data_IF_404355445005
#
_entry.id   IF_404355445005
#
_cell.length_a   1.000
_cell.length_b   1.000
_cell.length_c   1.000
_cell.angle_alpha   90.00
_cell.angle_beta   90.00
_cell.angle_gamma   90.00
#
_symmetry.space_group_name_H-M   'P 1'
#
loop_
_entity.id
_entity.type
_entity.pdbx_description
1 polymer ?
#
# COMPACT_ATOMS: atom_id res chain seq x y z
N UNK A 1 9.31 14.60 -1.32
CA UNK A 1 9.11 15.19 -3.35
C UNK A 1 8.03 16.11 -3.46
N UNK A 2 7.04 16.09 -2.49
CA UNK A 2 5.60 17.36 -2.62
C UNK A 2 6.28 18.39 -2.13
N UNK A 3 6.96 18.02 -0.97
CA UNK A 3 7.14 19.76 -0.41
C UNK A 3 8.37 20.31 -0.75
N UNK A 4 9.13 20.20 -2.03
CA UNK A 4 10.24 20.58 -2.26
C UNK A 4 9.53 21.21 -4.02
N UNK A 5 7.98 20.70 -4.44
CA UNK A 5 7.60 21.26 -5.66
C UNK A 5 6.71 22.18 -5.40
N UNK A 6 6.24 22.49 -4.19
CA UNK A 6 5.32 23.68 -3.54
C UNK A 6 5.53 25.08 -3.79
N UNK A 7 4.82 26.09 -4.27
CA UNK A 7 5.21 27.42 -4.70
C UNK A 7 2.97 27.69 -4.35
N UNK A 8 3.49 29.10 -4.19
CA UNK A 8 1.95 30.15 -4.20
C UNK A 8 1.93 31.32 -5.20
N UNK A 9 0.98 30.93 -5.74
CA UNK A 9 0.62 32.26 -6.99
C UNK A 9 0.74 33.71 -6.45
N UNK A 10 0.74 34.50 -7.34
CA UNK A 10 0.59 35.96 -6.57
C UNK A 10 -1.09 36.34 -5.88
N UNK A 11 -1.92 35.70 -6.45
CA UNK A 11 -3.03 35.32 -5.72
C UNK A 11 -3.62 34.15 -4.81
N UNK A 12 -2.86 33.56 -4.02
CA UNK A 12 -2.25 32.71 -2.95
C UNK A 12 -2.71 31.26 -3.26
N UNK A 13 -2.69 30.75 -4.62
CA UNK A 13 -3.16 29.48 -5.27
C UNK A 13 -1.80 28.70 -4.87
N UNK A 14 -1.73 27.33 -4.02
CA UNK A 14 -0.55 26.24 -4.06
C UNK A 14 -0.85 25.76 -5.54
N UNK A 15 0.10 25.36 -5.93
CA UNK A 15 1.17 25.19 -7.31
C UNK A 15 1.88 24.01 -6.89
N UNK A 16 2.19 22.76 -7.58
CA UNK A 16 2.73 21.77 -7.57
C UNK A 16 3.24 21.45 -8.69
N UNK A 17 4.68 21.54 -8.14
CA UNK A 17 5.75 20.90 -9.37
C UNK A 17 5.92 19.13 -9.50
N UNK A 18 5.41 18.71 -10.48
CA UNK A 18 5.96 16.89 -10.65
C UNK A 18 6.93 16.49 -10.88
N UNK A 19 8.07 16.86 -11.15
CA UNK A 19 9.57 16.93 -12.02
C UNK A 19 9.74 16.27 -11.64
N UNK A 20 10.04 15.75 -9.90
CA UNK A 20 10.33 14.96 -9.22
C UNK A 20 9.52 13.66 -9.53
N UNK A 21 8.21 13.56 -9.30
CA UNK A 21 7.38 12.88 -9.85
C UNK A 21 7.47 11.88 -10.94
N UNK A 22 7.72 12.76 -12.67
CA UNK A 22 7.56 12.33 -13.51
C UNK A 22 9.00 11.64 -13.78
N UNK A 23 10.15 12.00 -12.97
CA UNK A 23 11.49 11.04 -13.06
C UNK A 23 11.14 10.00 -12.45
N UNK A 24 11.22 9.55 -11.30
CA UNK A 24 10.49 8.75 -10.64
C UNK A 24 9.63 7.66 -11.46
N UNK A 25 8.40 8.18 -12.28
CA UNK A 25 7.81 7.56 -12.90
C UNK A 25 8.74 6.53 -14.35
N UNK A 26 8.97 7.61 -14.74
CA UNK A 26 10.09 7.59 -15.99
C UNK A 26 11.16 6.11 -15.39
N UNK A 27 11.37 6.15 -14.08
CA UNK A 27 12.84 4.80 -13.97
C UNK A 27 11.97 3.91 -13.84
N UNK A 28 10.57 3.88 -13.24
CA UNK A 28 9.81 2.69 -12.66
C UNK A 28 9.00 2.02 -14.06
N UNK A 29 8.62 2.92 -15.13
CA UNK A 29 7.96 2.37 -15.78
C UNK A 29 9.40 2.12 -17.26
N UNK A 30 10.57 1.83 -17.02
CA UNK A 30 11.57 0.99 -17.90
C UNK A 30 11.35 -0.04 -18.37
N UNK A 31 11.41 -0.40 -19.59
CA UNK A 31 11.29 -1.72 -19.88
C UNK A 31 12.25 -2.53 -19.22
N UNK A 32 13.50 -2.24 -19.50
CA UNK A 32 14.78 -2.57 -19.40
C UNK A 32 15.07 -2.67 -17.73
N UNK A 33 14.14 -2.43 -17.11
CA UNK A 33 14.63 -1.92 -15.72
C UNK A 33 13.00 -2.59 -14.94
N UNK A 34 12.93 -2.15 -14.41
CA UNK A 34 11.53 -2.50 -13.30
C UNK A 34 10.13 -2.74 -14.34
N UNK A 35 9.73 -1.89 -15.38
CA UNK A 35 8.59 -1.95 -16.01
C UNK A 35 7.17 -2.35 -15.41
N UNK A 36 7.26 -1.23 -14.52
CA UNK A 36 6.09 -0.90 -14.04
C UNK A 36 4.53 -0.69 -14.41
N UNK A 37 3.56 -1.12 -14.00
CA UNK A 37 1.94 -0.84 -15.37
C UNK A 37 1.46 0.05 -14.42
N UNK A 38 1.19 0.36 -12.81
CA UNK A 38 0.75 0.58 -12.06
C UNK A 38 1.91 1.07 -11.04
N UNK A 39 1.38 2.24 -10.05
CA UNK A 39 1.89 3.36 -9.40
C UNK A 39 1.10 4.06 -8.45
N UNK A 40 1.77 3.24 -7.06
CA UNK A 40 0.94 4.02 -6.05
C UNK A 40 1.49 5.06 -5.24
N UNK A 41 0.57 6.22 -4.98
CA UNK A 41 0.43 7.18 -4.42
C UNK A 41 0.87 6.82 -3.17
N UNK A 42 1.03 7.78 -1.92
CA UNK A 42 1.64 7.63 -0.63
C UNK A 42 0.13 7.52 -0.23
N UNK A 43 -0.18 7.31 1.30
CA UNK A 43 -0.78 7.06 2.59
C UNK A 43 -1.58 8.92 2.83
N UNK A 44 -2.07 9.82 2.78
CA UNK A 44 -2.77 10.78 3.28
C UNK A 44 -3.25 11.20 4.41
N UNK A 45 -3.80 10.57 4.84
CA UNK A 45 -4.53 10.27 6.12
C UNK A 45 -3.41 8.98 7.21
N UNK A 46 -3.37 9.84 8.39
CA UNK A 46 -2.29 8.78 9.05
C UNK A 46 -3.41 8.83 10.60
N UNK A 47 -3.18 7.20 11.33
CA UNK A 47 -3.80 7.64 12.56
C UNK A 47 -3.39 8.19 13.43
N UNK A 48 -3.58 8.96 14.47
CA UNK A 48 -3.62 10.06 15.30
C UNK A 48 -2.57 8.88 16.43
N UNK A 49 -1.08 9.41 15.80
CA UNK A 49 -0.29 8.67 17.18
C UNK A 49 0.04 9.74 17.97
N UNK A 50 -0.06 10.91 17.99
CA UNK A 50 -0.13 11.60 19.18
C UNK A 50 0.12 11.03 21.03
N UNK A 51 0.94 11.22 21.64
CA UNK A 51 0.77 10.42 23.31
C UNK A 51 0.35 11.14 23.57
N UNK A 52 -0.97 12.55 23.55
CA UNK A 52 -1.64 13.61 24.42
C UNK A 52 -3.36 12.59 24.65
N UNK A 53 -3.55 11.37 23.75
CA UNK A 53 -4.49 11.03 23.70
C UNK A 53 -4.56 10.23 25.59
N UNK A 54 -5.51 10.14 25.97
CA UNK A 54 -5.77 9.10 27.12
C UNK A 54 -5.66 7.60 27.39
N UNK A 55 -4.25 7.28 27.93
CA UNK A 55 -3.95 5.91 27.91
C UNK A 55 -5.54 4.83 27.57
N UNK A 56 -6.49 4.80 27.75
CA UNK A 56 -7.57 4.42 27.61
C UNK A 56 -8.03 4.55 26.14
N UNK A 57 -7.73 4.92 25.69
CA UNK A 57 -8.51 4.80 24.19
C UNK A 57 -7.30 4.20 23.41
N UNK A 58 -8.42 2.79 23.13
CA UNK A 58 -7.75 2.26 21.52
C UNK A 58 -7.69 2.69 20.16
N UNK A 59 -6.73 2.09 19.22
CA UNK A 59 -6.31 2.52 18.40
C UNK A 59 -7.51 2.68 17.42
N UNK A 60 -8.53 1.93 17.80
CA UNK A 60 -9.71 1.81 16.86
C UNK A 60 -10.79 2.97 17.21
N UNK A 61 -10.64 3.41 18.15
CA UNK A 61 -11.41 4.56 18.46
C UNK A 61 -10.84 5.97 18.29
N UNK A 62 -9.62 6.19 18.08
CA UNK A 62 -8.63 7.39 17.56
C UNK A 62 -8.99 7.35 16.02
N UNK A 63 -9.13 8.60 15.99
CA UNK A 63 -9.51 9.51 14.23
C UNK A 63 -8.37 9.10 13.61
N UNK A 64 -8.67 9.69 12.45
CA UNK A 64 -7.44 9.88 11.59
C UNK A 64 -7.22 11.54 11.23
N UNK A 65 -5.93 11.39 11.39
CA UNK A 65 -5.08 12.99 10.97
C UNK A 65 -4.83 13.06 9.29
N UNK A 66 -4.70 14.12 8.76
CA UNK A 66 -4.24 14.81 7.28
C UNK A 66 -3.20 15.68 7.53
N UNK A 67 -2.61 15.39 7.03
CA UNK A 67 -1.50 16.40 6.89
C UNK A 67 -1.92 17.92 5.51
N UNK A 68 -1.05 19.39 6.30
CA UNK A 68 -1.18 20.37 5.37
C UNK A 68 -0.26 20.95 4.91
N UNK A 69 -0.18 21.95 4.09
CA UNK A 69 0.89 22.93 4.21
C UNK A 69 0.69 24.27 4.22
N UNK A 70 0.98 24.81 5.81
CA UNK A 70 0.74 26.04 6.36
C UNK A 70 2.02 26.79 5.68
N UNK A 71 1.67 28.16 5.05
CA UNK A 71 2.76 28.72 4.80
C UNK A 71 2.59 29.87 6.60
N UNK A 72 4.57 30.06 6.24
CA UNK A 72 4.93 30.73 7.90
C UNK A 72 5.13 31.97 7.45
N UNK A 73 5.50 32.81 8.10
CA UNK A 73 5.86 34.44 7.78
C UNK A 73 7.02 34.92 7.40
N UNK A 74 7.81 33.74 7.12
CA UNK A 74 9.25 34.12 6.38
C UNK A 74 9.05 33.80 5.20
N UNK A 75 7.76 33.47 4.67
CA UNK A 75 7.39 32.53 3.36
C UNK A 75 7.42 31.33 2.74
N UNK A 76 8.27 30.13 3.87
CA UNK A 76 8.50 28.64 3.92
C UNK A 76 6.96 28.08 4.12
N UNK A 77 6.76 26.79 3.59
CA UNK A 77 5.83 26.29 3.72
C UNK A 77 6.21 24.96 5.02
N UNK A 78 5.62 24.79 5.71
CA UNK A 78 5.61 23.96 6.60
C UNK A 78 4.46 22.71 7.25
N UNK A 79 4.60 21.44 7.08
CA UNK A 79 3.68 20.42 6.81
C UNK A 79 3.31 20.09 8.25
N UNK A 80 1.68 20.47 8.71
CA UNK A 80 1.08 20.41 9.73
C UNK A 80 -0.10 19.71 9.91
N UNK A 81 0.26 18.79 11.11
CA UNK A 81 -1.15 17.68 11.18
C UNK A 81 -2.25 18.02 11.63
N UNK A 82 -3.55 18.11 11.28
CA UNK A 82 -4.96 18.32 11.34
C UNK A 82 -5.61 17.37 11.56
N UNK A 83 -6.61 17.48 12.53
CA UNK A 83 -7.92 16.36 12.13
C UNK A 83 -8.31 15.90 11.17
N UNK A 84 -8.55 14.77 10.42
CA UNK A 84 -8.81 14.27 8.72
C UNK A 84 -10.35 15.05 9.16
N UNK A 85 -11.20 15.36 9.28
CA UNK A 85 -12.07 16.76 9.23
C UNK A 85 -12.31 17.72 9.21
N UNK A 86 -10.90 18.49 9.61
CA UNK A 86 -10.33 19.93 9.21
C UNK A 86 -10.76 20.32 7.93
N UNK A 87 -11.55 21.74 7.58
CA UNK A 87 -11.88 22.03 6.58
C UNK A 87 -10.20 22.38 5.35
N UNK A 88 -9.25 22.57 5.76
CA UNK A 88 -7.76 22.73 5.42
C UNK A 88 -7.71 21.26 4.99
N UNK A 89 -7.68 20.30 5.69
CA UNK A 89 -7.28 19.40 5.23
C UNK A 89 -8.27 18.70 3.65
N UNK A 90 -9.56 18.83 3.79
CA UNK A 90 -10.55 18.48 2.09
C UNK A 90 -9.49 20.18 1.48
N UNK A 91 -9.60 21.09 1.85
CA UNK A 91 -9.18 21.85 0.80
C UNK A 91 -7.91 21.67 -0.19
N UNK A 92 -6.64 21.28 1.26
CA UNK A 92 -5.37 20.60 0.41
C UNK A 92 -5.30 20.06 0.01
N UNK A 93 -6.51 18.46 0.12
CA UNK A 93 -6.61 17.17 -0.87
C UNK A 93 -7.46 17.75 -2.14
N UNK A 94 -8.19 18.54 -2.26
CA UNK A 94 -9.21 19.30 -3.37
C UNK A 94 -8.33 19.82 -4.41
N UNK A 95 -7.16 20.32 -4.01
CA UNK A 95 -6.27 21.28 -4.74
C UNK A 95 -4.90 19.95 -5.25
N UNK A 96 -4.28 19.08 -4.16
CA UNK A 96 -3.47 18.68 -4.98
C UNK A 96 -4.27 17.52 -6.08
N UNK A 97 -5.80 16.62 -5.89
CA UNK A 97 -5.79 16.02 -6.70
C UNK A 97 -6.67 16.16 -8.04
N UNK A 98 -6.84 17.87 -7.77
CA UNK A 98 -7.05 18.64 -8.96
C UNK A 98 -5.80 18.70 -10.00
N UNK A 99 -4.91 19.05 -9.41
CA UNK A 99 -3.49 19.25 -9.97
C UNK A 99 -2.66 17.83 -10.07
N UNK A 100 -2.49 16.99 -9.81
CA UNK A 100 -2.29 15.79 -9.81
C UNK A 100 -3.57 14.59 -10.97
N UNK A 101 -4.17 15.08 -11.18
CA UNK A 101 -5.34 14.30 -12.09
C UNK A 101 -4.45 15.09 -13.41
N UNK A 102 -5.06 16.43 -13.68
CA UNK A 102 -4.85 17.00 -14.15
C UNK A 102 -3.50 16.62 -15.26
N UNK A 103 -2.31 16.23 -14.46
CA UNK A 103 -0.84 15.80 -14.72
C UNK A 103 -0.86 14.77 -14.99
N UNK A 104 -1.62 13.63 -14.11
CA UNK A 104 -1.34 12.19 -14.89
C UNK A 104 -2.37 11.97 -16.13
N UNK A 105 -3.35 12.55 -15.77
CA UNK A 105 -4.20 12.66 -17.31
C UNK A 105 -3.34 13.15 -18.62
N UNK A 106 -2.44 13.98 -18.85
CA UNK A 106 -1.70 14.77 -19.25
C UNK A 106 -0.33 13.86 -19.94
N UNK A 107 0.39 13.34 -18.82
CA UNK A 107 1.12 12.22 -19.45
C UNK A 107 0.68 10.33 -19.44
N UNK A 108 -1.13 10.14 -19.63
CA UNK A 108 -1.54 8.94 -19.80
C UNK A 108 -1.61 8.40 -18.96
N UNK A 109 -1.15 8.62 -17.71
CA UNK A 109 -1.06 7.56 -16.24
C UNK A 109 -2.33 7.35 -15.35
N UNK A 110 -3.29 8.23 -15.31
CA UNK A 110 -4.02 8.19 -14.42
C UNK A 110 -4.80 6.57 -14.26
N UNK A 111 -5.31 6.20 -15.14
CA UNK A 111 -5.47 4.51 -15.14
C UNK A 111 -4.42 3.91 -14.54
N UNK A 112 -2.95 4.26 -14.45
CA UNK A 112 -2.09 3.31 -13.64
C UNK A 112 -1.65 3.57 -12.41
N UNK A 113 -2.52 4.56 -11.76
CA UNK A 113 -2.16 5.40 -10.40
C UNK A 113 -3.51 4.54 -9.24
N UNK A 114 -2.63 4.55 -8.58
CA UNK A 114 -3.54 3.68 -7.23
C UNK A 114 -3.40 4.59 -5.99
N UNK A 115 -4.43 5.34 -5.87
CA UNK A 115 -4.07 6.22 -4.66
C UNK A 115 -4.26 5.33 -3.24
N UNK A 116 -3.52 5.45 -2.46
CA UNK A 116 -3.68 5.31 -0.72
C UNK A 116 -4.29 6.31 -0.15
N UNK A 117 -5.33 6.28 0.78
CA UNK A 117 -5.96 7.41 1.53
C UNK A 117 -5.63 7.08 2.88
N UNK A 118 -5.54 5.68 3.68
CA UNK A 118 -4.95 5.99 4.63
C UNK A 118 -4.45 4.26 5.42
N UNK A 119 -3.37 4.07 5.98
CA UNK A 119 -3.09 2.79 6.47
C UNK A 119 -3.78 1.89 7.58
N UNK A 120 -4.20 0.57 7.06
CA UNK A 120 -4.83 -0.15 8.04
C UNK A 120 -5.76 0.46 8.94
N UNK A 121 -6.95 0.62 7.95
CA UNK A 121 -8.27 0.72 8.73
C UNK A 121 -8.53 -0.43 9.37
N UNK A 122 -9.36 -0.09 10.90
CA UNK A 122 -9.62 -0.94 11.52
C UNK A 122 -11.09 -0.62 12.36
N UNK A 123 -11.78 0.72 12.06
CA UNK A 123 -12.91 1.46 12.34
C UNK A 123 -13.55 1.78 11.68
N UNK A 124 -14.56 2.24 11.89
CA UNK A 124 -15.84 2.30 11.20
C UNK A 124 -15.54 4.17 10.93
N UNK A 125 -15.36 4.56 12.08
CA UNK A 125 -15.18 6.34 12.75
C UNK A 125 -13.57 6.56 11.49
N UNK A 126 -12.92 6.12 11.40
CA UNK A 126 -11.97 6.16 10.67
C UNK A 126 -12.21 5.81 8.93
N UNK A 127 -12.89 4.46 8.80
CA UNK A 127 -13.25 4.69 7.57
C UNK A 127 -14.32 5.84 6.88
N UNK A 128 -14.91 6.25 7.37
CA UNK A 128 -16.01 7.50 7.31
C UNK A 128 -14.90 8.48 7.04
N UNK A 129 -13.90 8.69 7.65
CA UNK A 129 -13.06 10.07 7.43
C UNK A 129 -12.06 9.58 6.01
N UNK A 130 -11.85 8.30 6.28
CA UNK A 130 -11.00 8.41 4.85
C UNK A 130 -12.21 7.81 3.59
N UNK A 131 -13.61 7.55 3.75
CA UNK A 131 -14.65 7.70 2.84
C UNK A 131 -14.49 9.01 1.97
N UNK A 132 -14.58 10.35 2.71
CA UNK A 132 -14.80 11.74 2.50
C UNK A 132 -13.72 11.68 1.21
N UNK A 133 -12.80 11.40 1.29
CA UNK A 133 -11.33 11.68 0.52
C UNK A 133 -11.43 10.51 -0.65
N UNK A 134 -11.63 9.05 -0.35
CA UNK A 134 -11.69 7.97 -1.50
C UNK A 134 -13.32 9.27 -2.49
N UNK A 135 -14.15 9.43 -1.98
CA UNK A 135 -14.78 10.30 -3.37
C UNK A 135 -14.45 11.11 -3.93
N UNK A 136 -13.53 12.11 -3.11
CA UNK A 136 -12.61 13.20 -3.79
C UNK A 136 -11.55 12.84 -5.05
N UNK A 137 -11.46 11.67 -4.94
CA UNK A 137 -10.18 11.12 -5.45
C UNK A 137 -11.29 10.79 -7.03
N UNK A 138 -12.72 10.08 -6.59
CA UNK A 138 -13.25 9.87 -7.67
C UNK A 138 -13.89 10.60 -8.62
N UNK A 139 -13.76 11.97 -7.98
CA UNK A 139 -14.41 13.31 -8.43
C UNK A 139 -13.33 14.25 -9.29
N UNK A 140 -11.65 13.76 -8.84
CA UNK A 140 -11.28 14.64 -9.57
C UNK A 140 -9.86 13.84 -10.25
N UNK A 141 -9.98 12.58 -9.95
CA UNK A 141 -9.35 11.61 -10.66
C UNK A 141 -10.11 10.42 -11.15
N UNK A 142 -11.05 10.39 -11.89
CA UNK A 142 -12.15 9.40 -12.19
C UNK A 142 -11.39 8.15 -12.79
N UNK A 143 -9.92 8.39 -13.43
CA UNK A 143 -9.07 6.96 -13.59
C UNK A 143 -8.15 6.37 -12.67
N UNK A 144 -7.93 6.96 -11.62
CA UNK A 144 -7.42 6.34 -10.64
C UNK A 144 -8.39 5.85 -9.96
N UNK A 145 -7.96 4.66 -9.28
CA UNK A 145 -8.21 4.04 -8.22
C UNK A 145 -8.05 3.82 -6.94
N UNK A 146 -9.02 3.87 -5.82
CA UNK A 146 -8.45 3.76 -4.47
C UNK A 146 -7.87 2.54 -4.13
N UNK A 147 -6.79 2.44 -3.39
CA UNK A 147 -6.25 0.95 -2.39
C UNK A 147 -5.81 1.39 -1.00
N UNK A 148 -6.07 0.65 0.03
CA UNK A 148 -5.98 0.74 1.16
C UNK A 148 -6.01 -0.71 1.54
N UNK A 149 -4.95 -0.80 2.62
CA UNK A 149 -4.52 -2.02 3.44
C UNK A 149 -5.89 -1.71 4.81
N UNK A 150 -6.74 -2.78 4.89
CA UNK A 150 -7.67 -3.05 6.08
C UNK A 150 -7.42 -4.30 6.86
N UNK A 151 -8.14 -4.12 8.05
CA UNK A 151 -7.99 -4.95 9.48
C UNK A 151 -9.28 -5.37 9.89
N UNK A 152 -9.57 -5.79 8.98
CA UNK A 152 -11.34 -6.38 9.15
C UNK A 152 -11.59 -7.94 8.90
N UNK A 153 -11.96 -8.73 9.37
CA UNK A 153 -12.82 -9.90 8.89
C UNK A 153 -13.54 -9.42 7.63
N UNK A 154 -14.62 -8.46 7.52
CA UNK A 154 -15.28 -8.53 6.65
C UNK A 154 -15.08 -6.56 5.57
N UNK A 155 -15.15 -6.80 4.60
CA UNK A 155 -15.43 -5.60 4.05
C UNK A 155 -16.06 -4.55 4.46
N UNK A 156 -15.44 -3.07 4.41
CA UNK A 156 -16.62 -2.21 4.64
C UNK A 156 -17.26 -2.06 3.01
N UNK A 157 -18.53 -2.16 3.65
CA UNK A 157 -19.53 -2.44 2.92
C UNK A 157 -20.17 -1.03 2.37
N UNK A 158 -19.40 -0.22 2.28
CA UNK A 158 -20.37 1.43 2.69
C UNK A 158 -19.82 1.53 0.37
N UNK A 159 -20.29 0.82 -0.26
CA UNK A 159 -20.23 1.22 -1.45
C UNK A 159 -19.19 1.17 -2.46
N UNK A 160 -18.73 2.23 -3.67
CA UNK A 160 -18.10 1.89 -4.33
C UNK A 160 -16.54 2.63 -4.40
N UNK A 161 -16.13 3.11 -3.04
CA UNK A 161 -15.38 4.09 -2.88
C UNK A 161 -14.17 3.76 -2.38
N UNK A 162 -13.85 2.38 -2.27
CA UNK A 162 -12.67 1.76 -2.02
C UNK A 162 -12.92 0.73 -3.09
N UNK A 163 -11.45 0.79 -4.53
CA UNK A 163 -11.87 -0.23 -5.03
C UNK A 163 -10.75 -1.18 -5.05
N UNK A 164 -9.41 -1.17 -4.57
CA UNK A 164 -8.56 -2.39 -4.14
C UNK A 164 -8.99 -2.30 -2.24
N UNK A 165 -9.42 -3.49 -2.08
CA UNK A 165 -9.45 -3.98 -0.64
C UNK A 165 -8.39 -4.55 -0.19
N UNK A 166 -7.10 -4.50 0.82
CA UNK A 166 -6.02 -5.06 0.93
C UNK A 166 -6.08 -5.56 2.68
N UNK A 167 -6.66 -6.79 2.97
CA UNK A 167 -7.29 -7.03 4.28
C UNK A 167 -5.51 -7.92 4.10
N UNK A 168 -5.41 -8.12 5.61
CA UNK A 168 -4.35 -8.89 6.59
C UNK A 168 -4.78 -10.14 5.88
N UNK A 169 -3.60 -10.97 6.04
CA UNK A 169 -3.88 -12.57 5.60
C UNK A 169 -4.80 -13.26 6.43
N UNK A 170 -4.47 -12.90 7.88
CA UNK A 170 -5.43 -13.39 8.71
C UNK A 170 -6.69 -13.14 8.58
N UNK A 171 -7.01 -12.01 8.60
CA UNK A 171 -8.71 -11.68 8.10
C UNK A 171 -9.03 -12.17 7.16
N UNK A 172 -8.17 -12.19 6.16
CA UNK A 172 -8.90 -12.78 4.11
C UNK A 172 -9.48 -14.26 4.78
N UNK A 173 -7.89 -14.91 5.45
CA UNK A 173 -8.23 -16.51 5.93
C UNK A 173 -9.36 -16.70 6.50
N UNK A 174 -9.88 -16.02 7.64
CA UNK A 174 -10.86 -16.29 8.48
C UNK A 174 -12.11 -15.66 8.00
N UNK A 175 -12.20 -14.84 6.79
CA UNK A 175 -13.43 -14.35 6.39
C UNK A 175 -13.64 -14.60 4.84
N UNK A 176 -13.06 -15.29 4.30
CA UNK A 176 -12.90 -15.44 2.25
C UNK A 176 -14.10 -15.11 1.83
N UNK A 177 -15.36 -15.62 2.42
CA UNK A 177 -16.40 -15.66 1.83
C UNK A 177 -16.84 -13.76 1.83
N UNK A 178 -16.66 -13.27 2.98
CA UNK A 178 -17.01 -12.15 2.92
C UNK A 178 -16.14 -11.24 1.87
N UNK A 179 -15.41 -11.03 1.87
CA UNK A 179 -14.55 -10.41 0.75
C UNK A 179 -14.98 -11.18 -1.19
N UNK A 180 -14.94 -12.36 -1.32
CA UNK A 180 -15.39 -12.61 -2.40
C UNK A 180 -17.05 -12.20 -2.79
N UNK A 181 -17.69 -11.75 -1.70
CA UNK A 181 -19.41 -11.18 -1.80
C UNK A 181 -19.16 -9.62 -2.02
N UNK A 182 -18.15 -9.00 -2.52
CA UNK A 182 -18.34 -7.27 -2.45
C UNK A 182 -19.20 -7.04 -3.73
N UNK A 183 -20.01 -6.64 -3.77
CA UNK A 183 -20.56 -5.96 -4.53
C UNK A 183 -19.89 -5.28 -5.58
N UNK A 184 -20.37 -5.49 -7.42
CA UNK A 184 -20.32 -4.95 -8.07
C UNK A 184 -19.00 -5.03 -9.01
N UNK A 185 -18.05 -5.89 -9.03
CA UNK A 185 -17.26 -6.68 -10.30
C UNK A 185 -16.08 -5.46 -10.64
N UNK A 186 -15.98 -4.38 -9.80
CA UNK A 186 -15.05 -3.60 -9.97
C UNK A 186 -13.88 -3.81 -9.07
N UNK A 187 -14.41 -4.09 -7.34
CA UNK A 187 -13.61 -4.34 -6.37
C UNK A 187 -12.76 -5.18 -6.33
N UNK A 188 -11.01 -5.11 -6.50
CA UNK A 188 -10.15 -6.06 -6.45
C UNK A 188 -9.75 -6.19 -4.88
N UNK A 189 -9.46 -7.86 -4.71
CA UNK A 189 -9.14 -8.08 -3.48
C UNK A 189 -7.95 -8.24 -3.23
N UNK A 190 -6.24 -7.49 -2.77
CA UNK A 190 -5.29 -7.52 -2.84
C UNK A 190 -5.02 -8.44 -1.26
N UNK A 191 -4.17 -8.90 -1.06
CA UNK A 191 -3.86 -9.14 0.21
C UNK A 191 -2.51 -8.47 0.70
N UNK A 192 -2.06 -8.25 1.99
CA UNK A 192 -0.60 -7.95 2.47
C UNK A 192 -0.66 -9.01 4.13
N UNK A 193 1.00 -9.11 4.33
CA UNK A 193 1.74 -9.31 5.70
C UNK A 193 2.37 -8.62 6.33
N UNK A 194 2.61 -8.24 6.93
CA UNK A 194 3.51 -7.75 7.66
C UNK A 194 4.52 -8.09 8.69
N UNK A 195 4.47 -7.33 9.78
CA UNK A 195 5.04 -8.41 11.14
C UNK A 195 4.04 -9.26 11.72
N UNK A 196 2.74 -9.22 10.91
CA UNK A 196 1.99 -10.20 11.27
C UNK A 196 1.16 -10.48 9.78
N UNK A 197 0.26 -11.78 9.85
CA UNK A 197 0.15 -12.77 10.72
C UNK A 197 1.37 -13.62 11.20
N UNK A 198 1.59 -14.26 12.49
CA UNK A 198 2.47 -15.12 12.44
C UNK A 198 1.94 -16.61 13.12
N UNK A 199 3.12 -17.38 13.04
CA UNK A 199 2.94 -18.85 13.66
C UNK A 199 2.49 -19.53 12.20
N UNK A 200 1.23 -20.16 12.39
CA UNK A 200 0.71 -21.32 11.40
C UNK A 200 0.41 -20.42 10.22
N UNK A 201 0.63 -19.01 9.88
CA UNK A 201 0.07 -18.45 8.71
C UNK A 201 1.45 -17.88 7.55
N UNK A 202 1.15 -18.12 6.55
CA UNK A 202 2.29 -17.75 5.48
C UNK A 202 2.51 -16.58 5.47
N UNK A 203 3.81 -16.21 5.75
CA UNK A 203 4.68 -15.20 5.72
C UNK A 203 6.31 -14.79 5.36
N UNK A 204 7.06 -13.83 4.80
CA UNK A 204 8.20 -13.60 4.42
C UNK A 204 9.34 -12.68 5.22
N UNK A 205 8.73 -13.30 6.72
CA UNK A 205 9.83 -12.67 7.52
C UNK A 205 10.89 -13.60 7.97
N UNK A 206 12.18 -13.30 8.49
CA UNK A 206 13.32 -13.69 8.45
C UNK A 206 13.27 -15.48 9.18
N UNK A 207 12.52 -15.14 10.34
CA UNK A 207 12.66 -16.72 10.87
C UNK A 207 11.26 -17.41 10.32
N UNK A 208 11.17 -17.15 9.06
CA UNK A 208 9.91 -18.03 8.35
C UNK A 208 10.61 -19.05 7.57
N UNK A 209 10.33 -20.47 7.62
CA UNK A 209 10.89 -21.06 5.94
C UNK A 209 10.37 -20.49 4.81
N UNK A 210 11.64 -20.57 3.68
CA UNK A 210 11.20 -20.22 2.53
C UNK A 210 10.41 -20.33 2.29
N UNK A 211 10.19 -21.79 2.15
CA UNK A 211 8.46 -22.22 1.34
C UNK A 211 7.06 -21.41 2.35
N UNK A 212 7.19 -20.80 3.42
CA UNK A 212 6.00 -20.06 3.30
C UNK A 212 6.12 -18.89 2.57
N UNK A 213 7.46 -18.23 2.55
CA UNK A 213 7.26 -16.96 1.45
C UNK A 213 6.67 -17.60 0.01
N UNK A 214 6.99 -18.78 0.00
CA UNK A 214 6.64 -19.15 -1.63
C UNK A 214 5.10 -19.46 -1.67
N UNK A 215 4.94 -20.40 -1.13
CA UNK A 215 3.67 -20.90 -1.10
C UNK A 215 2.44 -19.93 -1.27
N UNK A 216 3.42 -17.78 -0.51
CA UNK A 216 2.10 -17.05 -0.79
C UNK A 216 1.52 -17.13 -2.22
N UNK A 217 2.24 -17.26 -3.11
CA UNK A 217 1.71 -17.32 -4.50
C UNK A 217 0.82 -18.12 -5.02
N UNK A 218 0.55 -19.92 -4.14
CA UNK A 218 -0.33 -20.80 -4.28
C UNK A 218 -1.34 -20.17 -3.50
N UNK A 219 -1.28 -19.39 -2.31
CA UNK A 219 -2.55 -18.90 -1.95
C UNK A 219 -3.32 -18.17 -2.50
N UNK A 220 -2.44 -16.88 -2.98
CA UNK A 220 -3.21 -15.71 -3.82
C UNK A 220 -3.92 -16.75 -5.00
N UNK A 221 -3.35 -17.68 -5.92
CA UNK A 221 -4.68 -18.08 -7.00
C UNK A 221 -5.60 -18.46 -6.28
N UNK A 222 -5.48 -19.85 -5.22
CA UNK A 222 -6.06 -20.51 -4.71
C UNK A 222 -7.47 -19.49 -4.01
N UNK A 223 -7.00 -18.41 -3.06
CA UNK A 223 -7.99 -17.39 -2.72
C UNK A 223 -8.81 -16.60 -3.97
N UNK A 224 -8.05 -16.64 -5.51
CA UNK A 224 -8.53 -15.51 -6.49
C UNK A 224 -8.32 -14.02 -6.06
N UNK A 225 -6.73 -13.63 -5.31
CA UNK A 225 -6.52 -12.38 -5.22
C UNK A 225 -5.37 -12.42 -6.35
N UNK A 226 -5.59 -11.34 -6.37
CA UNK A 226 -4.93 -10.71 -7.87
C UNK A 226 -3.91 -9.49 -7.49
N UNK A 227 -3.50 -9.37 -6.52
CA UNK A 227 -2.40 -8.54 -5.77
C UNK A 227 -1.74 -8.65 -4.43
N UNK A 228 -0.65 -8.63 -4.02
CA UNK A 228 0.19 -9.16 -2.79
C UNK A 228 0.84 -7.44 -2.48
N UNK A 229 0.22 -6.71 -1.12
CA UNK A 229 0.83 -5.74 -0.45
C UNK A 229 1.76 -6.27 0.86
N UNK A 230 2.78 -5.58 0.75
CA UNK A 230 4.08 -5.46 2.05
C UNK A 230 4.91 -4.63 2.10
N UNK A 231 4.81 -3.80 3.44
CA UNK A 231 5.93 -2.80 3.37
C UNK A 231 7.56 -3.48 4.59
N UNK A 232 8.39 -3.77 3.79
CA UNK A 232 8.46 -2.71 2.40
C UNK A 232 9.46 -3.43 2.13
N UNK A 233 10.14 -3.22 0.62
CA UNK A 233 10.85 -4.25 -0.66
C UNK A 233 12.38 -3.99 0.17
N UNK A 234 12.78 -2.68 0.53
CA UNK A 234 14.29 -2.01 0.65
C UNK A 234 13.84 -1.20 1.95
N UNK A 235 12.94 -0.91 2.75
CA UNK A 235 13.17 -0.21 3.79
C UNK A 235 13.67 -0.51 4.79
N UNK A 236 15.19 -0.10 5.06
CA UNK A 236 15.80 -0.04 5.69
C UNK A 236 15.52 0.98 7.25
N UNK A 237 14.73 1.97 7.16
CA UNK A 237 14.34 2.98 7.98
C UNK A 237 15.65 3.69 8.89
N UNK A 238 15.57 3.63 9.99
CA UNK A 238 16.36 3.76 11.59
C UNK A 238 17.48 3.46 10.68
N UNK A 239 17.25 2.00 10.84
CA UNK A 239 18.43 1.41 10.71
C UNK A 239 19.58 1.12 9.32
N UNK A 240 19.25 2.18 8.80
CA UNK A 240 20.95 2.53 7.87
C UNK A 240 21.61 3.58 8.72
N UNK A 241 20.85 4.21 9.39
CA UNK A 241 22.01 5.28 10.38
C UNK A 241 21.83 4.75 11.37
N UNK A 242 21.53 3.74 12.37
CA UNK A 242 21.82 3.16 13.65
C UNK A 242 22.19 2.04 13.70
N UNK A 243 21.37 1.05 12.61
CA UNK A 243 21.65 0.04 12.92
C UNK A 243 22.29 -0.55 11.39
N UNK A 244 22.83 -1.69 11.12
CA UNK A 244 23.44 -1.95 10.22
C UNK A 244 22.44 -3.14 10.20
N UNK A 245 21.80 -3.57 9.03
CA UNK A 245 20.88 -4.63 8.62
C UNK A 245 21.15 -5.68 8.10
N UNK A 246 22.82 -5.83 7.66
CA UNK A 246 23.50 -7.34 8.21
C UNK A 246 23.96 -7.67 9.52
N UNK A 247 23.60 -6.77 10.71
CA UNK A 247 24.26 -7.15 11.84
C UNK A 247 22.88 -7.13 12.80
N UNK A 248 22.25 -6.59 12.56
CA UNK A 248 20.32 -6.37 13.32
C UNK A 248 19.30 -6.58 12.25
N UNK A 249 19.07 -7.47 11.76
CA UNK A 249 17.55 -7.27 10.97
C UNK A 249 16.22 -6.87 11.68
N UNK A 250 16.28 -6.41 13.09
CA UNK A 250 14.64 -6.18 13.37
C UNK A 250 14.77 -4.23 13.19
N UNK A 251 14.60 -4.28 12.19
CA UNK A 251 14.39 -2.44 11.79
C UNK A 251 13.45 -1.90 12.17
N UNK A 252 12.47 -2.65 12.55
CA UNK A 252 11.28 -2.25 13.30
C UNK A 252 10.79 -3.30 14.34
N UNK A 253 11.67 -3.05 15.67
CA UNK A 253 11.45 -3.58 16.58
C UNK A 253 11.62 -5.23 16.02
N UNK A 254 10.75 -6.09 17.03
CA UNK A 254 11.27 -7.38 17.06
C UNK A 254 10.98 -8.58 15.89
N UNK A 255 10.14 -8.43 14.64
CA UNK A 255 10.36 -8.82 13.66
C UNK A 255 11.70 -9.12 12.38
N UNK A 256 12.02 -9.73 12.70
CA UNK A 256 13.87 -9.78 11.61
C UNK A 256 12.75 -9.48 10.18
N UNK A 257 13.38 -8.73 9.01
CA UNK A 257 13.19 -8.10 8.19
C UNK A 257 12.37 -8.29 7.97
N UNK A 258 10.88 -7.40 8.43
CA UNK A 258 9.90 -7.32 7.66
C UNK A 258 9.77 -6.11 7.01
N UNK A 259 10.51 -4.86 6.77
CA UNK A 259 10.56 -3.88 6.58
C UNK A 259 11.65 -4.04 5.25
N UNK A 260 12.15 -5.32 4.88
CA UNK A 260 12.86 -5.45 3.65
C UNK A 260 13.28 -7.25 2.97
N UNK A 261 13.72 -7.11 2.13
CA UNK A 261 13.90 -8.48 1.50
C UNK A 261 14.83 -8.61 1.18
N UNK A 262 15.61 -7.37 0.38
CA UNK A 262 16.80 -7.16 -0.29
C UNK A 262 18.11 -6.58 0.47
N UNK A 263 19.37 -6.44 0.51
CA UNK A 263 20.29 -5.87 1.76
C UNK A 263 21.18 -5.05 0.72
N UNK A 264 21.10 -3.53 0.94
CA UNK A 264 22.35 -2.53 0.42
C UNK A 264 23.27 -2.91 0.50
N UNK A 265 23.63 -3.04 -1.00
CA UNK A 265 24.87 -2.91 -0.98
C UNK A 265 25.95 -1.27 -0.91
N UNK A 266 27.01 -1.72 0.24
CA UNK A 266 27.41 -0.46 0.86
C UNK A 266 28.41 0.78 0.16
N UNK A 267 28.74 -0.36 -0.75
CA UNK A 267 30.19 0.24 -1.76
C UNK A 267 29.24 0.82 -3.33
N UNK A 268 28.20 0.33 -3.52
CA UNK A 268 27.36 0.91 -4.82
C UNK A 268 26.30 1.65 -4.57
N UNK A 269 25.55 1.71 -5.62
CA UNK A 269 23.92 2.36 -6.36
C UNK A 269 22.87 1.02 -6.10
N UNK A 270 23.34 0.29 -5.47
CA UNK A 270 22.88 -1.44 -5.88
C UNK A 270 22.28 -2.25 -4.66
N UNK A 271 21.38 -3.26 -4.68
CA UNK A 271 20.91 -4.04 -3.77
C UNK A 271 21.65 -5.41 -3.35
N UNK A 272 21.82 -6.25 -2.95
CA UNK A 272 22.37 -7.62 -2.49
C UNK A 272 20.85 -8.62 -2.65
N UNK A 273 20.58 -9.64 -3.52
CA UNK A 273 19.14 -10.00 -3.20
C UNK A 273 19.57 -11.43 -1.88
N UNK A 274 18.39 -11.25 -1.40
CA UNK A 274 18.43 -12.82 -0.38
C UNK A 274 17.71 -14.00 -0.77
N UNK A 275 17.66 -15.24 0.02
CA UNK A 275 16.82 -16.10 -0.20
C UNK A 275 15.56 -15.95 -0.49
N UNK A 276 15.14 -15.10 0.24
CA UNK A 276 14.09 -14.86 0.58
C UNK A 276 13.06 -13.61 -0.66
N UNK A 277 14.40 -13.18 -1.46
CA UNK A 277 13.52 -12.51 -2.32
C UNK A 277 13.28 -13.38 -3.68
N UNK A 278 14.49 -13.98 -3.54
CA UNK A 278 14.61 -15.27 -4.57
C UNK A 278 13.14 -16.23 -4.57
N UNK A 279 12.99 -17.02 -3.02
CA UNK A 279 11.37 -17.16 -3.04
C UNK A 279 9.84 -16.81 -3.31
N UNK A 280 10.15 -15.26 -3.13
CA UNK A 280 9.16 -14.36 -3.39
C UNK A 280 8.83 -14.23 -4.87
N UNK A 281 10.18 -13.86 -6.16
CA UNK A 281 9.97 -14.38 -6.97
C UNK A 281 9.72 -15.67 -7.31
N UNK A 282 9.55 -16.03 -6.72
CA UNK A 282 9.49 -18.42 -7.10
C UNK A 282 8.44 -18.57 -6.83
N UNK A 283 7.13 -17.37 -5.95
CA UNK A 283 5.94 -17.43 -5.65
C UNK A 283 5.00 -16.78 -6.63
N UNK A 284 5.23 -15.67 -7.21
CA UNK A 284 5.28 -14.84 -8.02
C UNK A 284 5.22 -15.63 -9.47
N UNK A 285 6.25 -16.33 -10.05
CA UNK A 285 6.17 -17.03 -11.01
C UNK A 285 5.43 -18.21 -11.21
N UNK A 286 5.05 -18.89 -9.74
CA UNK A 286 4.18 -19.80 -9.63
C UNK A 286 2.71 -19.07 -9.70
N UNK A 287 2.73 -18.53 -9.16
CA UNK A 287 0.96 -17.21 -9.19
C UNK A 287 1.17 -17.65 -10.81
N UNK A 288 1.63 -16.99 -11.88
CA UNK A 288 1.35 -16.76 -13.15
C UNK A 288 1.33 -17.97 -13.86
N UNK A 289 2.42 -18.75 -13.30
CA UNK A 289 2.03 -20.45 -13.93
C UNK A 289 0.76 -21.12 -13.97
N UNK A 290 0.19 -21.33 -12.60
CA UNK A 290 -1.16 -21.24 -12.10
C UNK A 290 -2.15 -20.42 -12.81
N UNK A 291 -1.89 -19.53 -13.08
CA UNK A 291 -3.11 -18.14 -13.77
C UNK A 291 -3.10 -19.06 -15.38
N UNK A 292 -2.03 -19.35 -15.70
CA UNK A 292 -1.99 -19.83 -17.39
C UNK A 292 -2.11 -21.12 -17.75
N UNK A 293 -2.24 -22.01 -16.35
CA UNK A 293 -2.69 -23.08 -16.54
C UNK A 293 -3.99 -23.60 -16.42
N UNK A 294 -5.08 -21.96 -15.51
CA UNK A 294 -6.41 -22.53 -15.47
C UNK A 294 -6.97 -21.64 -16.65
N UNK A 295 -6.11 -20.75 -17.59
CA UNK A 295 -6.70 -19.95 -18.88
C UNK A 295 -6.78 -21.33 -19.75
N UNK A 296 -6.20 -22.32 -19.40
CA UNK A 296 -6.21 -23.40 -20.49
C UNK A 296 -7.13 -24.61 -20.51
N UNK A 297 -7.02 -24.88 -18.66
CA UNK A 297 -8.27 -25.93 -18.05
C UNK A 297 -8.24 -25.51 -16.36
N UNK A 298 -9.66 -24.88 -16.28
CA UNK A 298 -9.67 -24.24 -14.95
C UNK A 298 -9.96 -25.53 -13.82
N UNK A 299 -10.42 -26.03 -14.43
CA UNK A 299 -11.40 -27.45 -13.14
C UNK A 299 -9.87 -28.21 -13.22
N UNK A 300 -9.26 -28.61 -14.36
CA UNK A 300 -7.78 -29.39 -14.02
C UNK A 300 -6.92 -28.70 -13.12
N UNK A 301 -6.85 -27.92 -13.20
CA UNK A 301 -5.77 -26.85 -12.72
C UNK A 301 -5.88 -26.95 -11.10
N UNK A 302 -7.51 -26.40 -11.06
CA UNK A 302 -7.76 -26.36 -9.46
C UNK A 302 -7.90 -27.93 -9.07
N UNK A 303 -7.82 -29.07 -9.63
CA UNK A 303 -8.35 -30.10 -8.99
C UNK A 303 -6.45 -31.03 -8.93
N UNK A 304 -5.36 -30.19 -9.47
CA UNK A 304 -3.94 -30.70 -9.19
C UNK A 304 -3.61 -29.85 -8.31
N UNK A 305 -3.95 -28.61 -8.07
CA UNK A 305 -3.43 -27.78 -6.54
C UNK A 305 -4.27 -28.11 -5.39
N UNK A 306 -5.16 -28.24 -5.51
CA UNK A 306 -6.00 -29.00 -4.34
C UNK A 306 -5.67 -30.10 -3.50
N UNK A 307 -5.06 -31.17 -4.86
CA UNK A 307 -4.17 -32.22 -4.53
C UNK A 307 -2.80 -32.22 -4.08
N UNK A 308 -2.09 -31.13 -4.17
CA UNK A 308 -1.07 -30.94 -3.40
C UNK A 308 -0.99 -29.98 -2.25
N UNK A 309 -2.18 -28.86 -2.04
CA UNK A 309 -2.17 -28.42 -1.17
C UNK A 309 -3.36 -28.78 -0.20
N UNK A 310 -2.81 -29.51 1.33
CA UNK A 310 -4.09 -30.41 2.30
C UNK A 310 -3.81 -29.05 2.64
N UNK A 311 -5.04 -28.35 3.19
CA UNK A 311 -5.59 -27.42 4.08
C UNK A 311 -5.69 -28.20 5.53
#
# INVERSE_FOLDING_TARGET
>A
VLADGLSVDADGTLRFDFTHLDRFLAIMRDPDGMGARSFSGMHLLSRDWSLDMPPATSWSQRGLIGWVFERQPDGHFERVWKPAADPAVEEFHRTLFAALGAHLRAIGLEEAWLQHVADEIDSDIQYQQALAVYRLIHELMPGARTIDAVRRESPYTFGRELDIHVPLLWHHAHAPQAYRAIPDGRAEVWQYTCLQPQFDYLSRLGDYPLAATRLLGWYHFLAGLTGYLHYAWNNYGPCVHRHDPYADVSCFGSFPCDAFIVYPDREGLSVFESLRSEAMRGALEDYELLCLAAKKNAAKTRQIVDGLVRS
#
